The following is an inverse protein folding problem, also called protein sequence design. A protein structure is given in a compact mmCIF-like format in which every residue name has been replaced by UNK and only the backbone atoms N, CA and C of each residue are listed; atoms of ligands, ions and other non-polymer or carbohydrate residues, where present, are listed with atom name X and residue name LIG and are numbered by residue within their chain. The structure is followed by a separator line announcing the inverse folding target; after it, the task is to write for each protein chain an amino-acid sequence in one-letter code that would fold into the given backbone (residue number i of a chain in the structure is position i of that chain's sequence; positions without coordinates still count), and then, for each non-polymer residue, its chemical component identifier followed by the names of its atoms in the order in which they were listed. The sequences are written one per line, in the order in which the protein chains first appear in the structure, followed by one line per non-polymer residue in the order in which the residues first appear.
data_IF_190402059815
#
_entry.id   IF_190402059815
#
_cell.length_a   1.000
_cell.length_b   1.000
_cell.length_c   1.000
_cell.angle_alpha   90.00
_cell.angle_beta   90.00
_cell.angle_gamma   90.00
#
_symmetry.space_group_name_H-M   'P 1'
#
loop_
_entity.id
_entity.type
_entity.pdbx_description
1 polymer ?
#
# COMPACT_ATOMS: atom_id res chain seq x y z
N UNK A 1 -30.09 -28.68 1.55
CA UNK A 1 -28.82 -28.55 1.10
C UNK A 1 -28.39 -27.06 1.50
N UNK A 2 -27.44 -26.93 2.05
CA UNK A 2 -26.85 -25.71 2.78
C UNK A 2 -25.90 -25.35 1.94
N UNK A 3 -25.99 -23.93 1.42
CA UNK A 3 -24.89 -23.08 0.58
C UNK A 3 -23.74 -23.18 1.70
N UNK A 4 -22.16 -23.09 1.06
CA UNK A 4 -21.52 -23.53 1.60
C UNK A 4 -20.49 -21.84 1.38
N UNK A 5 -20.98 -20.78 2.25
CA UNK A 5 -20.06 -19.42 2.52
C UNK A 5 -18.76 -19.95 3.24
N UNK A 6 -18.28 -19.20 2.48
CA UNK A 6 -16.58 -18.92 2.85
C UNK A 6 -16.76 -18.30 4.12
N UNK A 7 -16.92 -18.72 5.46
CA UNK A 7 -16.35 -18.20 6.61
C UNK A 7 -14.61 -18.65 6.30
N UNK A 8 -14.42 -17.38 5.38
CA UNK A 8 -12.82 -17.13 6.06
C UNK A 8 -12.22 -16.53 7.11
N UNK A 9 -11.63 -17.39 7.41
CA UNK A 9 -10.74 -17.48 8.99
C UNK A 9 -9.46 -16.01 9.07
N UNK A 10 -10.02 -14.52 9.08
CA UNK A 10 -9.97 -13.65 9.87
C UNK A 10 -8.79 -12.88 9.99
N UNK A 11 -7.37 -14.12 10.27
CA UNK A 11 -6.24 -13.28 10.29
C UNK A 11 -4.95 -12.97 10.19
N UNK A 12 -4.73 -13.88 8.73
CA UNK A 12 -3.67 -13.34 7.68
C UNK A 12 -4.28 -12.44 6.61
N UNK A 13 -5.34 -12.48 6.18
CA UNK A 13 -6.29 -11.59 5.40
C UNK A 13 -6.17 -9.77 6.16
N UNK A 14 -6.59 -10.01 7.48
CA UNK A 14 -6.51 -8.57 7.57
C UNK A 14 -5.39 -7.99 8.23
N UNK A 15 -4.01 -8.26 8.37
CA UNK A 15 -2.82 -7.58 8.20
C UNK A 15 -2.44 -7.26 6.94
N UNK A 16 -3.27 -8.03 6.01
CA UNK A 16 -2.82 -8.14 4.50
C UNK A 16 -3.22 -6.61 4.17
N UNK A 17 -4.55 -6.34 4.70
CA UNK A 17 -5.79 -5.71 4.34
C UNK A 17 -5.02 -3.91 4.77
N UNK A 18 -4.87 -4.23 6.48
CA UNK A 18 -4.28 -2.92 7.06
C UNK A 18 -2.93 -2.44 6.54
N UNK A 19 -2.23 -3.54 6.17
CA UNK A 19 -0.88 -3.00 4.93
C UNK A 19 -1.24 -2.25 3.87
N UNK A 20 -2.18 -2.01 3.23
CA UNK A 20 -2.90 -2.23 1.96
C UNK A 20 -3.34 -0.21 2.41
N UNK A 21 -3.73 0.03 3.32
CA UNK A 21 -4.12 1.35 3.88
C UNK A 21 -3.36 1.98 3.99
N UNK A 22 -2.18 1.48 4.58
CA UNK A 22 -0.86 2.68 5.50
C UNK A 22 -0.05 2.97 4.02
N UNK A 23 0.22 2.03 2.61
CA UNK A 23 0.49 2.07 2.21
C UNK A 23 0.09 3.18 0.83
N UNK A 24 -1.30 3.47 1.16
CA UNK A 24 -1.90 5.04 0.51
C UNK A 24 -3.25 3.97 -0.68
N UNK A 25 -2.85 2.41 -0.95
CA UNK A 25 -3.33 2.02 -2.00
C UNK A 25 -4.88 2.27 -1.89
N UNK A 26 -6.12 2.25 -0.68
CA UNK A 26 -6.81 1.73 -0.26
C UNK A 26 -7.93 2.66 -0.86
N UNK A 27 -7.90 3.86 -0.94
CA UNK A 27 -8.75 4.92 -2.02
C UNK A 27 -8.87 4.40 -3.31
N UNK A 28 -8.12 3.68 -3.94
CA UNK A 28 -8.03 2.82 -5.35
C UNK A 28 -9.08 1.21 -5.11
N UNK A 29 -8.71 0.35 -3.76
CA UNK A 29 -9.50 -0.47 -2.97
C UNK A 29 -10.76 -0.09 -2.84
N UNK A 30 -11.14 0.59 -2.61
CA UNK A 30 -13.04 0.56 -2.02
C UNK A 30 -13.30 1.55 -3.45
N UNK A 31 -12.98 2.19 -4.41
CA UNK A 31 -13.69 2.23 -5.62
C UNK A 31 -14.26 1.11 -6.24
N UNK A 32 -13.53 -0.18 -5.42
CA UNK A 32 -13.62 -1.37 -6.72
C UNK A 32 -14.56 -2.30 -5.57
N UNK A 33 -14.35 -2.20 -4.51
CA UNK A 33 -14.95 -3.01 -3.38
C UNK A 33 -16.38 -2.76 -3.55
N UNK A 34 -17.18 -1.89 -3.57
CA UNK A 34 -18.37 -1.09 -3.95
C UNK A 34 -19.21 -0.79 -2.20
N UNK A 35 -18.21 -0.79 -1.21
CA UNK A 35 -18.33 -0.50 0.07
C UNK A 35 -17.16 0.42 1.42
N UNK A 36 -17.98 0.67 2.05
CA UNK A 36 -17.18 1.24 3.02
C UNK A 36 -15.95 0.85 3.74
N UNK A 37 -15.21 0.93 4.21
CA UNK A 37 -14.02 0.61 4.86
C UNK A 37 -15.02 -0.06 6.03
N UNK A 38 -14.55 -1.07 6.44
CA UNK A 38 -15.45 -2.06 7.60
C UNK A 38 -14.87 -1.65 9.08
N UNK A 39 -15.75 -1.16 9.61
CA UNK A 39 -15.25 -0.07 10.83
C UNK A 39 -14.20 -1.14 12.01
N UNK A 40 -14.20 -2.23 11.73
CA UNK A 40 -13.20 -2.81 12.46
C UNK A 40 -11.78 -2.74 11.86
N UNK A 41 -11.35 -2.09 10.53
CA UNK A 41 -10.40 -2.02 10.26
C UNK A 41 -10.00 -0.49 10.17
N UNK A 42 -10.70 0.20 10.15
CA UNK A 42 -10.51 1.87 10.78
C UNK A 42 -9.90 2.18 11.67
N UNK A 43 -10.45 1.11 13.12
CA UNK A 43 -10.43 1.37 14.71
C UNK A 43 -8.71 0.79 14.72
N UNK A 44 -7.98 -0.38 13.98
CA UNK A 44 -6.97 -0.93 14.15
C UNK A 44 -5.66 -0.96 12.92
N UNK A 45 -6.18 -0.17 11.61
CA UNK A 45 -5.07 1.02 11.29
C UNK A 45 -4.88 2.13 11.89
N UNK A 46 -5.66 2.82 12.99
CA UNK A 46 -5.35 3.71 13.67
C UNK A 46 -4.12 3.30 14.77
N UNK A 47 -4.37 1.99 15.38
CA UNK A 47 -3.29 1.87 16.22
C UNK A 47 -1.61 1.27 15.62
N UNK A 48 -1.35 0.97 14.23
CA UNK A 48 -0.11 1.23 13.58
C UNK A 48 0.68 2.65 14.16
N UNK A 49 1.52 2.10 14.86
CA UNK A 49 2.62 3.38 14.78
C UNK A 49 2.74 4.17 13.70
N UNK A 50 3.04 5.57 13.58
CA UNK A 50 3.22 6.24 12.73
C UNK A 50 4.53 6.03 11.76
N UNK A 51 5.76 5.63 13.11
CA UNK A 51 6.88 5.30 12.45
C UNK A 51 6.97 4.26 11.53
N UNK A 52 5.76 2.85 12.06
CA UNK A 52 5.72 2.01 10.85
C UNK A 52 5.50 2.36 9.66
N UNK A 53 4.51 3.33 9.64
CA UNK A 53 3.43 3.62 8.44
C UNK A 53 4.59 4.76 7.75
N UNK A 54 5.50 5.44 7.96
CA UNK A 54 6.45 5.78 7.33
C UNK A 54 7.68 4.70 6.88
N UNK A 55 7.76 3.89 7.65
CA UNK A 55 8.80 2.67 7.28
C UNK A 55 7.89 2.10 5.75
N UNK A 56 7.15 1.46 5.69
CA UNK A 56 6.25 0.75 4.55
C UNK A 56 5.88 2.02 3.54
N UNK A 57 5.84 2.98 3.56
CA UNK A 57 5.66 4.30 2.79
C UNK A 57 7.39 4.55 1.91
N UNK A 58 8.29 4.49 2.90
CA UNK A 58 9.73 4.73 2.14
C UNK A 58 9.87 3.68 1.23
N UNK A 59 9.83 2.30 1.56
CA UNK A 59 10.22 0.96 0.83
C UNK A 59 9.47 1.25 -0.37
N UNK A 60 8.04 1.47 -0.52
CA UNK A 60 7.32 2.09 -1.47
C UNK A 60 7.96 2.57 -2.20
N UNK A 61 8.49 4.18 -1.53
CA UNK A 61 9.00 4.77 -2.20
C UNK A 61 10.01 4.72 -3.17
N UNK A 62 10.85 4.07 -2.39
CA UNK A 62 12.00 3.40 -3.32
C UNK A 62 12.00 2.71 -4.71
N UNK A 63 11.02 1.72 -4.09
CA UNK A 63 10.56 0.81 -5.29
C UNK A 63 10.44 1.98 -6.82
N UNK A 64 9.83 2.73 -6.50
CA UNK A 64 8.73 4.10 -7.63
C UNK A 64 10.11 4.94 -7.99
N UNK A 65 11.04 5.32 -7.06
CA UNK A 65 11.96 6.10 -7.43
C UNK A 65 13.37 5.39 -8.69
N UNK A 66 13.69 4.36 -8.60
CA UNK A 66 13.90 3.11 -9.13
C UNK A 66 13.69 3.26 -10.55
N UNK A 67 12.39 2.73 -10.77
CA UNK A 67 11.71 2.82 -11.78
C UNK A 67 12.11 4.48 -12.52
N UNK A 68 11.40 5.32 -11.96
CA UNK A 68 11.11 6.74 -12.26
C UNK A 68 12.54 7.37 -12.92
N UNK A 69 13.69 6.81 -12.24
CA UNK A 69 15.24 7.12 -12.27
C UNK A 69 15.61 6.63 -14.05
N UNK A 70 15.37 5.19 -13.74
CA UNK A 70 15.27 4.00 -15.13
C UNK A 70 14.90 5.33 -16.40
N UNK A 71 13.53 5.25 -16.43
CA UNK A 71 12.90 5.61 -17.63
C UNK A 71 13.56 7.00 -17.89
N UNK A 72 13.66 8.45 -16.78
CA UNK A 72 13.80 9.71 -17.08
C UNK A 72 15.58 9.74 -17.76
N UNK A 73 16.40 8.69 -17.47
CA UNK A 73 17.47 8.60 -17.95
C UNK A 73 17.73 8.22 -19.59
N UNK A 74 16.68 7.08 -20.04
CA UNK A 74 16.21 6.72 -21.21
C UNK A 74 15.27 7.90 -21.87
N UNK A 75 14.81 8.93 -21.51
CA UNK A 75 13.23 9.56 -22.10
C UNK A 75 13.94 10.83 -22.71
N UNK A 76 15.44 11.79 -22.65
CA UNK A 76 15.74 12.84 -22.35
C UNK A 76 14.64 13.79 -22.18
N UNK A 77 13.55 14.15 -21.18
CA UNK A 77 12.37 14.93 -20.59
C UNK A 77 12.68 15.40 -19.99
N UNK A 78 13.10 16.98 -19.90
CA UNK A 78 13.31 17.67 -18.82
C UNK A 78 12.66 17.82 -18.07
N UNK A 79 11.42 17.81 -18.36
CA UNK A 79 10.09 18.15 -17.09
C UNK A 79 9.58 17.02 -16.42
N UNK A 80 10.56 15.62 -16.81
CA UNK A 80 10.22 14.38 -16.20
C UNK A 80 11.51 14.23 -15.15
N UNK A 81 12.79 15.21 -15.51
CA UNK A 81 13.90 15.26 -14.48
C UNK A 81 13.34 16.68 -13.25
N UNK A 82 12.78 17.20 -13.85
CA UNK A 82 12.68 18.42 -12.93
C UNK A 82 11.63 17.96 -12.02
N UNK A 83 10.70 17.15 -11.83
CA UNK A 83 9.82 16.13 -11.50
C UNK A 83 10.55 15.32 -10.27
N UNK A 84 11.49 14.75 -11.03
CA UNK A 84 12.30 13.75 -10.27
C UNK A 84 13.04 14.14 -9.39
N UNK A 85 13.83 15.31 -9.44
CA UNK A 85 14.66 15.90 -8.50
C UNK A 85 13.83 16.72 -7.24
N UNK A 86 12.33 17.29 -7.59
CA UNK A 86 11.29 18.11 -6.50
C UNK A 86 11.31 16.71 -5.80
N UNK A 87 10.99 15.17 -6.42
CA UNK A 87 10.41 14.11 -5.58
C UNK A 87 11.55 13.79 -4.49
N UNK A 88 12.86 13.92 -4.97
CA UNK A 88 13.84 13.64 -4.49
C UNK A 88 14.03 14.54 -2.97
N UNK A 89 14.01 16.20 -3.84
CA UNK A 89 14.16 17.47 -2.54
C UNK A 89 12.54 16.86 -1.28
N UNK A 90 11.84 16.81 -1.59
CA UNK A 90 10.43 16.10 -0.73
C UNK A 90 11.17 15.19 0.29
N UNK A 91 11.70 13.77 -0.24
CA UNK A 91 12.11 12.98 0.29
C UNK A 91 13.14 12.92 1.05
N UNK A 92 13.97 13.98 1.18
CA UNK A 92 15.00 14.67 1.80
C UNK A 92 13.85 15.32 3.37
N UNK A 93 13.58 16.36 2.89
CA UNK A 93 12.09 17.28 3.40
C UNK A 93 11.65 15.89 4.35
N UNK A 94 10.89 14.75 3.75
CA UNK A 94 10.56 13.77 4.57
C UNK A 94 11.01 12.98 5.74
N UNK A 95 11.96 12.44 5.47
CA UNK A 95 13.29 11.95 6.25
C UNK A 95 13.76 13.12 7.22
N UNK A 96 14.06 14.40 7.47
CA UNK A 96 14.06 15.29 7.89
C UNK A 96 13.37 15.38 8.92
N UNK A 97 12.25 15.47 9.08
CA UNK A 97 10.70 15.76 9.39
C UNK A 97 10.31 14.12 10.37
N UNK A 98 10.82 13.02 9.67
CA UNK A 98 10.92 11.48 10.31
C UNK A 98 11.74 11.56 11.28
N UNK A 99 13.17 11.91 11.33
CA UNK A 99 14.00 12.00 12.09
C UNK A 99 13.94 12.52 13.27
N UNK A 100 13.65 14.07 13.16
CA UNK A 100 12.31 14.76 14.27
C UNK A 100 11.66 14.42 15.00
N UNK A 101 11.41 13.08 15.04
CA UNK A 101 9.78 12.80 15.42
C UNK A 101 8.92 12.69 15.08
N UNK A 102 8.60 13.90 13.74
CA UNK A 102 6.90 14.32 13.28
C UNK A 102 6.81 13.52 11.80
N UNK A 103 6.46 12.19 12.64
CA UNK A 103 6.27 10.94 11.47
C UNK A 103 5.27 11.25 10.55
N UNK A 104 4.15 12.27 11.29
CA UNK A 104 2.86 12.30 10.39
C UNK A 104 3.02 13.21 9.45
N UNK A 105 4.13 13.93 9.36
CA UNK A 105 4.20 15.20 8.60
C UNK A 105 5.63 14.33 7.81
N UNK A 106 6.15 13.70 7.95
CA UNK A 106 7.14 13.20 7.29
C UNK A 106 6.76 12.21 6.51
N UNK A 107 5.08 11.64 7.01
CA UNK A 107 4.59 10.68 5.26
C UNK A 107 3.89 11.27 4.72
N UNK A 108 3.05 12.63 5.40
CA UNK A 108 2.80 13.09 4.61
C UNK A 108 3.50 13.89 3.00
N UNK A 109 4.29 14.32 3.44
CA UNK A 109 5.46 14.79 2.63
C UNK A 109 6.56 13.47 1.89
N UNK A 110 6.34 12.20 1.99
CA UNK A 110 6.70 11.75 1.78
C UNK A 110 5.63 10.70 0.54
N UNK A 111 4.53 10.52 0.74
CA UNK A 111 3.43 10.39 0.14
C UNK A 111 2.84 11.63 -1.31
N UNK A 112 3.38 12.84 -1.09
CA UNK A 112 3.46 13.75 -1.99
C UNK A 112 4.76 13.73 -3.13
N UNK A 113 5.47 13.42 -2.26
CA UNK A 113 7.10 12.73 -3.07
C UNK A 113 6.60 11.77 -4.06
N UNK A 114 5.84 10.16 -3.94
CA UNK A 114 5.29 9.56 -4.37
C UNK A 114 4.54 9.38 -5.30
N UNK A 115 3.72 10.74 -5.09
CA UNK A 115 2.71 10.73 -6.52
C UNK A 115 3.60 11.86 -7.31
N UNK A 116 4.55 12.59 -7.34
CA UNK A 116 5.07 13.18 -8.61
C UNK A 116 6.13 11.73 -9.04
N UNK A 117 6.12 10.75 -8.45
CA UNK A 117 7.19 9.84 -9.22
C UNK A 117 6.25 9.18 -10.22
N UNK A 118 5.17 9.31 -10.01
CA UNK A 118 3.99 9.00 -11.30
C UNK A 118 3.43 9.75 -12.15
N UNK A 119 3.56 10.92 -11.55
CA UNK A 119 3.48 11.97 -12.91
C UNK A 119 5.23 11.89 -13.79
N UNK A 120 6.32 11.73 -13.09
CA UNK A 120 7.66 11.36 -13.67
C UNK A 120 7.65 10.23 -14.50
N UNK A 121 6.79 9.04 -14.14
CA UNK A 121 6.82 8.20 -15.15
C UNK A 121 5.75 8.51 -16.25
N UNK A 122 4.73 8.93 -16.49
CA UNK A 122 4.23 9.32 -17.05
C UNK A 122 4.90 10.05 -18.48
N UNK A 123 5.74 11.18 -17.72
CA UNK A 123 6.17 12.27 -18.70
C UNK A 123 7.39 11.59 -19.02
N UNK A 124 8.07 10.84 -18.59
CA UNK A 124 9.16 10.38 -19.22
C UNK A 124 8.87 9.24 -20.39
N UNK A 125 7.83 8.58 -19.99
CA UNK A 125 7.10 7.91 -21.07
C UNK A 125 6.52 8.31 -22.42
N UNK A 126 6.61 9.94 -22.93
CA UNK A 126 6.08 10.79 -23.71
C UNK A 126 4.59 10.49 -23.98
N UNK A 127 3.85 9.81 -23.01
CA UNK A 127 2.48 9.73 -23.14
C UNK A 127 1.30 10.99 -23.05
N UNK A 128 2.12 12.27 -22.68
CA UNK A 128 1.45 13.19 -22.27
C UNK A 128 1.83 14.36 -22.22
N UNK A 129 2.25 15.47 -22.24
CA UNK A 129 2.52 16.92 -21.96
C UNK A 129 2.55 17.02 -20.14
N UNK A 130 3.55 18.01 -19.82
CA UNK A 130 3.28 18.77 -18.36
C UNK A 130 2.09 19.50 -18.11
N UNK A 131 2.08 20.49 -19.32
CA UNK A 131 0.71 21.32 -19.62
C UNK A 131 -0.40 20.59 -19.71
N UNK A 132 -0.59 19.49 -20.39
CA UNK A 132 -1.80 18.64 -20.29
C UNK A 132 -2.01 17.61 -19.36
N UNK A 133 -1.11 17.30 -18.13
CA UNK A 133 -1.03 16.56 -17.14
C UNK A 133 -1.37 17.71 -16.10
N UNK A 134 -1.41 18.90 -16.20
CA UNK A 134 -1.26 19.94 -15.01
C UNK A 134 -2.68 20.27 -14.90
N UNK A 135 -3.18 20.50 -16.08
CA UNK A 135 -4.93 20.55 -16.86
C UNK A 135 -5.74 19.56 -16.38
N UNK A 136 -5.31 18.10 -16.90
CA UNK A 136 -6.47 17.41 -16.67
C UNK A 136 -6.24 17.45 -14.80
N UNK A 137 -5.60 17.51 -14.63
CA UNK A 137 -5.40 17.11 -12.58
C UNK A 137 -6.43 18.26 -12.26
N UNK A 138 -6.19 19.55 -12.67
CA UNK A 138 -6.89 20.52 -12.14
C UNK A 138 -8.29 20.70 -12.37
N UNK A 139 -8.89 19.71 -13.38
CA UNK A 139 -10.33 19.64 -13.97
C UNK A 139 -10.55 18.80 -12.90
N UNK A 140 -10.25 17.96 -13.25
CA UNK A 140 -10.46 16.55 -11.99
C UNK A 140 -10.78 17.15 -10.59
N UNK A 141 -10.04 17.84 -10.36
CA UNK A 141 -10.28 18.44 -8.81
C UNK A 141 -11.23 19.51 -8.59
N UNK A 142 -11.33 20.32 -9.83
CA UNK A 142 -12.77 21.34 -9.81
C UNK A 142 -13.81 20.48 -9.48
N UNK A 143 -13.89 19.24 -10.14
CA UNK A 143 -15.07 18.15 -10.16
C UNK A 143 -15.49 17.74 -8.98
N UNK A 144 -14.10 17.43 -8.24
CA UNK A 144 -14.54 16.76 -6.73
C UNK A 144 -14.59 17.74 -6.12
N UNK A 145 -14.16 19.38 -6.21
CA UNK A 145 -14.53 20.33 -5.33
C UNK A 145 -16.18 20.82 -5.72
N UNK A 146 -16.91 20.77 -6.91
CA UNK A 146 -17.99 20.95 -7.28
C UNK A 146 -19.08 20.50 -6.38
N UNK A 147 -18.71 18.56 -6.42
CA UNK A 147 -19.67 18.22 -5.54
C UNK A 147 -19.21 18.51 -4.37
N UNK A 148 -18.60 18.80 -3.57
CA UNK A 148 -17.99 19.54 -2.43
C UNK A 148 -19.07 20.50 -1.71
N UNK A 149 -19.15 21.73 -2.83
CA UNK A 149 -19.45 22.63 -2.67
C UNK A 149 -21.36 22.34 -2.14
N UNK A 150 -22.04 21.89 -3.31
CA UNK A 150 -23.04 21.07 -3.89
C UNK A 150 -23.46 20.83 -2.37
N UNK A 151 -22.54 19.71 -1.58
CA UNK A 151 -22.82 18.83 -0.26
C UNK A 151 -22.92 20.32 0.80
N UNK A 152 -21.75 21.00 0.83
CA UNK A 152 -21.87 21.63 1.66
C UNK A 152 -23.11 22.87 1.75
N UNK A 153 -23.60 22.83 0.60
CA UNK A 153 -24.79 23.57 0.53
C UNK A 153 -26.28 22.96 1.12
N UNK A 154 -26.36 21.18 0.58
CA UNK A 154 -27.21 20.49 1.10
C UNK A 154 -27.45 20.34 3.01
N UNK A 155 -26.34 20.45 3.52
CA UNK A 155 -25.32 19.80 5.06
C UNK A 155 -25.52 20.70 5.64
N UNK A 156 -25.82 22.63 5.13
CA UNK A 156 -25.13 23.24 6.35
C UNK A 156 -23.98 23.16 7.16
N UNK A 157 -23.20 22.18 6.54
CA UNK A 157 -22.06 22.38 7.43
C UNK A 157 -21.71 23.61 7.46
N UNK A 158 -21.10 24.10 8.30
CA UNK A 158 -20.18 25.76 8.10
C UNK A 158 -18.72 24.80 8.02
N UNK A 159 -18.16 23.75 8.70
CA UNK A 159 -16.78 23.55 8.63
C UNK A 159 -16.64 23.00 7.42
N UNK A 160 -17.42 22.30 6.34
CA UNK A 160 -17.18 21.92 5.31
C UNK A 160 -17.34 23.24 3.81
N UNK A 161 -18.18 23.94 4.63
CA UNK A 161 -18.03 25.50 3.85
C UNK A 161 -17.21 25.79 3.47
N UNK A 162 -16.18 26.37 5.14
CA UNK A 162 -14.63 27.32 5.11
C UNK A 162 -13.62 25.87 4.29
N UNK A 163 -13.95 24.99 4.25
CA UNK A 163 -12.33 23.72 3.89
C UNK A 163 -13.38 23.76 2.33
N UNK A 164 -14.18 23.96 1.74
CA UNK A 164 -14.54 24.00 0.31
C UNK A 164 -14.33 25.42 -0.35
N UNK A 165 -14.13 26.57 0.09
CA UNK A 165 -13.82 27.46 0.01
C UNK A 165 -12.42 27.86 -0.01
N UNK A 166 -11.96 27.10 0.82
CA UNK A 166 -10.09 27.36 0.87
C UNK A 166 -9.44 25.93 -0.11
N UNK A 167 -10.33 25.21 -0.68
CA UNK A 167 -10.06 24.35 -1.50
C UNK A 167 -9.81 24.92 -2.97
N UNK A 168 -10.99 25.96 -3.56
CA UNK A 168 -11.49 26.21 -4.28
C UNK A 168 -10.30 28.18 -4.65
N UNK A 169 -10.21 28.65 -3.61
CA UNK A 169 -8.94 29.58 -3.70
C UNK A 169 -7.65 28.82 -4.20
N UNK A 170 -7.49 27.62 -3.54
CA UNK A 170 -6.47 27.06 -3.93
C UNK A 170 -6.14 26.66 -5.77
N UNK A 171 -7.82 26.18 -5.62
CA UNK A 171 -7.38 25.50 -7.89
C UNK A 171 -7.52 26.70 -8.43
N UNK A 172 -8.03 27.91 -8.12
CA UNK A 172 -8.14 29.76 -8.29
C UNK A 172 -6.43 29.76 -8.49
N UNK A 173 -5.38 29.24 -7.56
CA UNK A 173 -4.11 29.85 -7.80
C UNK A 173 -3.57 28.84 -8.61
N UNK A 174 -4.29 27.58 -8.73
CA UNK A 174 -3.56 27.12 -9.62
C UNK A 174 -3.24 26.72 -11.02
N UNK A 175 -4.97 27.43 -11.41
CA UNK A 175 -5.56 27.81 -12.76
C UNK A 175 -4.63 28.75 -13.29
N UNK A 176 -4.58 29.54 -12.42
CA UNK A 176 -3.47 31.06 -12.74
C UNK A 176 -2.12 30.45 -12.54
N UNK A 177 -1.27 29.79 -11.97
CA UNK A 177 -0.16 28.88 -12.32
C UNK A 177 -0.23 28.70 -13.52
N UNK A 178 -1.49 27.51 -14.29
CA UNK A 178 -1.67 27.21 -15.69
C UNK A 178 -1.60 28.51 -16.57
N UNK A 179 -1.97 28.99 -16.54
CA UNK A 179 -2.47 30.23 -17.78
C UNK A 179 -0.39 31.05 -17.65
N UNK A 180 0.00 31.10 -16.52
CA UNK A 180 1.23 31.84 -16.84
C UNK A 180 2.43 30.55 -17.23
N UNK A 181 1.97 29.70 -17.54
CA UNK A 181 3.10 28.73 -18.40
C UNK A 181 3.78 27.96 -16.74
N UNK A 182 3.32 28.14 -15.76
CA UNK A 182 3.93 27.92 -14.10
C UNK A 182 3.46 26.23 -13.84
N UNK A 183 3.54 25.25 -15.27
CA UNK A 183 2.45 24.03 -15.19
C UNK A 183 3.30 23.38 -13.70
N UNK A 184 4.76 23.31 -13.03
CA UNK A 184 5.42 22.87 -11.91
C UNK A 184 3.73 23.07 -10.48
N UNK A 185 4.33 24.76 -10.83
CA UNK A 185 3.67 25.23 -9.86
C UNK A 185 1.96 24.68 -9.79
N UNK A 186 1.49 24.71 -10.84
CA UNK A 186 -0.47 24.45 -10.68
C UNK A 186 0.02 23.09 -10.33
N UNK A 187 0.66 21.90 -10.89
CA UNK A 187 0.64 20.20 -10.48
C UNK A 187 0.49 20.01 -8.96
N UNK A 188 2.03 20.84 -8.21
CA UNK A 188 2.02 20.84 -7.08
C UNK A 188 1.02 20.99 -5.76
N UNK A 189 0.24 22.65 -6.46
CA UNK A 189 -1.20 22.95 -6.12
C UNK A 189 -2.21 21.94 -5.51
N UNK A 190 -2.45 21.56 -7.01
CA UNK A 190 -3.33 20.56 -7.15
C UNK A 190 -2.80 19.01 -6.22
N UNK A 191 -1.77 18.61 -6.21
CA UNK A 191 -1.18 17.89 -5.17
C UNK A 191 -1.61 17.61 -3.72
N UNK A 192 -1.57 18.99 -3.45
CA UNK A 192 -2.27 19.11 -2.05
C UNK A 192 -3.77 19.12 -1.91
N UNK A 193 -4.46 19.73 -2.73
CA UNK A 193 -5.43 20.11 -2.52
C UNK A 193 -6.31 18.83 -3.25
N UNK A 194 -6.26 18.12 -3.75
CA UNK A 194 -7.34 17.08 -4.33
C UNK A 194 -7.34 16.24 -3.17
N UNK A 195 -6.02 15.38 -2.63
CA UNK A 195 -6.05 14.34 -1.91
C UNK A 195 -7.19 15.00 -0.49
N UNK A 196 -7.29 16.24 -0.09
CA UNK A 196 -8.04 16.60 0.92
C UNK A 196 -9.72 16.60 0.49
N UNK A 197 -10.14 16.85 -0.92
CA UNK A 197 -11.13 16.70 -1.64
C UNK A 197 -11.99 15.10 -1.58
N UNK A 198 -10.67 14.39 -2.10
CA UNK A 198 -11.33 12.70 -2.57
C UNK A 198 -11.51 12.10 -1.10
N UNK A 199 -10.99 12.77 -0.01
CA UNK A 199 -10.92 12.11 1.69
C UNK A 199 -12.50 12.78 1.96
N UNK A 200 -12.97 13.99 1.97
CA UNK A 200 -14.10 14.56 2.22
C UNK A 200 -15.24 13.31 1.26
N UNK A 201 -15.09 13.74 -0.27
CA UNK A 201 -15.78 12.63 -1.30
C UNK A 201 -15.85 11.27 -0.47
N UNK A 202 -14.79 10.40 -0.11
CA UNK A 202 -15.14 9.04 0.28
C UNK A 202 -15.73 9.39 1.38
N UNK A 203 -15.33 9.75 2.03
CA UNK A 203 -16.20 9.65 3.79
C UNK A 203 -18.36 9.91 3.95
N UNK A 204 -17.79 11.01 2.57
CA UNK A 204 -19.93 11.11 2.26
C UNK A 204 -20.34 10.21 1.20
N UNK A 205 -20.01 9.49 0.50
CA UNK A 205 -19.95 8.67 -0.19
C UNK A 205 -21.01 7.54 0.59
N UNK A 206 -20.37 7.33 1.85
CA UNK A 206 -20.71 6.11 2.44
C UNK A 206 -21.68 6.50 3.34
N UNK A 207 -22.17 7.83 3.29
CA UNK A 207 -23.25 8.02 4.10
C UNK A 207 -24.37 8.84 3.57
N UNK A 208 -23.78 8.77 2.45
CA UNK A 208 -25.70 8.92 1.39
C UNK A 208 -26.26 8.10 0.63
N UNK A 209 -28.10 8.24 0.88
CA UNK A 209 -28.62 7.19 0.16
C UNK A 209 -28.39 6.76 -1.01
N UNK A 210 -28.46 5.67 -1.23
CA UNK A 210 -28.31 4.53 -2.25
C UNK A 210 -28.90 5.39 -3.47
N UNK A 211 -30.06 6.31 -3.60
CA UNK A 211 -30.42 6.91 -5.08
C UNK A 211 -29.70 8.28 -5.38
N UNK A 212 -28.65 8.93 -4.26
CA UNK A 212 -27.60 10.09 -4.47
C UNK A 212 -26.36 9.33 -4.95
N UNK A 213 -26.25 8.75 -3.86
CA UNK A 213 -25.00 8.02 -4.86
C UNK A 213 -25.15 7.11 -6.07
N UNK A 214 -26.19 6.62 -6.91
CA UNK A 214 -26.11 6.64 -7.79
C UNK A 214 -26.23 7.80 -9.03
N UNK A 215 -26.92 9.04 -8.58
CA UNK A 215 -27.10 9.81 -9.36
C UNK A 215 -25.66 10.47 -9.87
N UNK A 216 -24.40 10.60 -8.31
CA UNK A 216 -23.31 11.12 -8.66
C UNK A 216 -22.27 10.10 -10.02
N UNK A 217 -22.77 8.46 -9.44
CA UNK A 217 -21.99 7.61 -10.88
C UNK A 217 -22.11 7.98 -12.18
N UNK A 218 -24.02 8.56 -12.22
CA UNK A 218 -24.48 8.71 -13.55
C UNK A 218 -23.21 9.78 -13.95
N UNK A 219 -23.58 10.66 -13.16
CA UNK A 219 -22.61 12.03 -13.38
C UNK A 219 -21.18 11.99 -14.11
N UNK A 220 -20.59 11.43 -13.09
CA UNK A 220 -18.93 10.56 -13.52
C UNK A 220 -18.68 9.83 -15.02
N UNK A 221 -19.93 9.26 -15.05
CA UNK A 221 -19.72 8.41 -16.30
C UNK A 221 -19.92 9.19 -17.60
N UNK A 222 -20.89 10.24 -17.42
CA UNK A 222 -21.15 11.18 -18.41
C UNK A 222 -19.96 11.94 -18.73
N UNK A 223 -19.65 12.50 -17.80
CA UNK A 223 -18.05 13.26 -17.73
C UNK A 223 -16.83 12.45 -18.56
N UNK A 224 -17.03 11.23 -18.12
CA UNK A 224 -15.46 10.43 -18.47
C UNK A 224 -15.94 9.95 -20.29
N UNK A 225 -17.54 9.67 -20.78
CA UNK A 225 -17.75 9.65 -22.24
C UNK A 225 -17.50 10.72 -22.66
N UNK A 226 -17.39 12.15 -22.30
CA UNK A 226 -17.37 13.30 -23.29
C UNK A 226 -16.29 14.03 -23.11
N UNK A 227 -15.20 13.02 -21.90
CA UNK A 227 -14.01 12.81 -22.14
C UNK A 227 -13.41 12.19 -23.11
N UNK A 228 -13.90 10.71 -23.33
CA UNK A 228 -13.67 10.07 -24.58
C UNK A 228 -13.57 10.55 -25.64
N UNK A 229 -14.68 10.86 -25.45
CA UNK A 229 -15.49 11.59 -27.12
C UNK A 229 -14.49 12.62 -27.44
N UNK A 230 -14.29 13.72 -26.80
CA UNK A 230 -13.15 14.35 -26.60
C UNK A 230 -11.81 13.91 -27.22
N UNK A 231 -11.04 13.16 -26.85
CA UNK A 231 -10.07 12.27 -27.41
C UNK A 231 -9.79 11.63 -28.60
N UNK A 232 -11.12 10.79 -28.74
CA UNK A 232 -11.26 10.01 -29.90
C UNK A 232 -11.69 11.23 -31.15
N UNK A 233 -12.40 12.28 -30.87
CA UNK A 233 -12.63 13.15 -32.03
C UNK A 233 -11.11 13.62 -32.50
N UNK A 234 -9.99 14.13 -31.45
CA UNK A 234 -8.95 14.62 -31.72
C UNK A 234 -7.70 13.88 -32.52
N UNK A 235 -7.72 12.38 -31.78
CA UNK A 235 -7.39 11.03 -32.68
C UNK A 235 -8.11 9.94 -33.15
N UNK A 236 -8.92 10.47 -34.52
CA UNK A 236 -9.79 9.51 -35.07
C UNK A 236 -9.35 8.12 -35.19
N UNK A 237 -10.31 7.33 -34.44
CA UNK A 237 -9.99 5.56 -34.58
C UNK A 237 -11.02 5.06 -34.52
N UNK A 238 -11.60 3.65 -35.82
CA UNK A 238 -12.75 2.89 -35.90
C UNK A 238 -12.84 2.18 -34.90
N UNK A 239 -12.17 1.50 -34.38
CA UNK A 239 -12.50 0.89 -33.09
C UNK A 239 -13.01 1.85 -32.19
N UNK A 240 -12.18 3.14 -31.38
CA UNK A 240 -12.38 3.62 -30.70
C UNK A 240 -13.60 4.27 -30.67
N UNK A 241 -13.90 4.88 -31.40
CA UNK A 241 -15.99 5.14 -32.26
C UNK A 241 -16.49 4.35 -31.69
N UNK A 242 -16.48 2.72 -32.69
CA UNK A 242 -17.24 2.27 -31.97
C UNK A 242 -17.55 1.49 -30.27
N UNK A 243 -16.05 2.10 -29.65
CA UNK A 243 -16.83 1.85 -28.32
C UNK A 243 -17.20 2.80 -27.65
N UNK A 244 -17.19 4.01 -28.24
CA UNK A 244 -18.09 5.26 -27.62
C UNK A 244 -19.53 5.32 -27.85
N UNK A 245 -19.86 4.64 -29.31
CA UNK A 245 -21.42 3.80 -29.06
C UNK A 245 -21.87 3.04 -28.14
N UNK A 246 -21.20 1.83 -28.17
CA UNK A 246 -21.64 1.29 -26.89
C UNK A 246 -21.44 2.27 -25.68
N UNK A 247 -20.78 2.76 -25.81
CA UNK A 247 -20.46 3.79 -24.05
C UNK A 247 -21.77 4.47 -23.58
N UNK A 248 -22.07 5.03 -24.58
CA UNK A 248 -23.39 6.29 -25.12
C UNK A 248 -24.73 5.57 -24.92
N UNK A 249 -24.50 4.44 -25.35
CA UNK A 249 -25.96 3.29 -25.56
C UNK A 249 -25.98 2.88 -24.48
N UNK A 250 -25.17 2.33 -22.97
CA UNK A 250 -25.20 1.64 -22.01
C UNK A 250 -25.77 2.86 -21.25
N UNK A 251 -24.92 4.12 -21.35
CA UNK A 251 -25.13 5.03 -20.24
C UNK A 251 -26.72 5.43 -20.32
N UNK A 252 -27.31 5.93 -21.54
CA UNK A 252 -28.52 6.09 -21.56
C UNK A 252 -29.66 5.31 -21.20
N UNK A 253 -28.88 3.97 -21.47
CA UNK A 253 -29.99 2.81 -21.02
C UNK A 253 -30.09 2.83 -18.99
N UNK A 254 -28.70 2.77 -18.47
CA UNK A 254 -28.99 2.90 -17.02
C UNK A 254 -29.27 4.21 -16.82
N UNK A 255 -29.35 5.11 -17.20
CA UNK A 255 -29.75 6.97 -16.93
C UNK A 255 -31.67 6.72 -16.69
N UNK A 256 -32.36 5.69 -17.45
CA UNK A 256 -33.32 5.15 -17.85
C UNK A 256 -33.70 4.29 -16.32
N UNK A 257 -33.06 3.14 -16.12
CA UNK A 257 -33.30 2.39 -15.03
C UNK A 257 -33.15 3.16 -14.09
N UNK A 258 -32.35 4.01 -13.94
CA UNK A 258 -32.11 4.96 -12.11
C UNK A 258 -33.63 5.98 -12.07
N UNK A 259 -34.23 6.07 -13.32
CA UNK A 259 -35.30 7.23 -13.22
C UNK A 259 -36.76 5.90 -13.11
N UNK A 260 -36.63 4.44 -13.58
CA UNK A 260 -37.08 3.62 -12.90
C UNK A 260 -37.14 3.32 -11.82
N UNK A 261 -36.08 3.07 -10.91
CA UNK A 261 -35.84 3.20 -9.56
C UNK A 261 -35.11 1.62 -9.74
N UNK A 262 -34.53 1.29 -10.81
CA UNK A 262 -33.82 -0.21 -10.92
C UNK A 262 -32.60 0.19 -10.62
N UNK A 263 -31.82 0.30 -9.72
CA UNK A 263 -30.54 0.52 -9.11
C UNK A 263 -29.53 -0.21 -9.48
N UNK A 264 -29.95 -1.65 -9.59
CA UNK A 264 -29.08 -2.61 -9.44
C UNK A 264 -28.56 -3.02 -10.80
N UNK A 265 -29.36 -2.80 -11.69
CA UNK A 265 -29.39 -3.53 -13.25
C UNK A 265 -28.80 -2.16 -13.32
N UNK A 266 -29.12 -0.87 -13.07
CA UNK A 266 -28.03 0.58 -13.82
C UNK A 266 -26.59 0.85 -13.60
N UNK A 267 -26.33 -0.13 -12.17
CA UNK A 267 -24.99 -0.31 -11.71
C UNK A 267 -24.22 -0.73 -12.42
N UNK A 268 -24.90 -1.81 -13.24
CA UNK A 268 -24.68 -2.23 -13.82
C UNK A 268 -24.01 -1.97 -15.24
N UNK A 269 -24.58 -1.60 -15.82
CA UNK A 269 -24.79 -0.49 -16.97
C UNK A 269 -23.86 0.37 -16.90
N UNK A 270 -24.27 1.13 -16.07
CA UNK A 270 -22.98 2.52 -15.90
C UNK A 270 -21.55 1.85 -15.63
N UNK A 271 -21.53 0.29 -15.27
CA UNK A 271 -19.77 -0.38 -15.17
C UNK A 271 -19.67 -0.50 -16.32
N UNK A 272 -20.57 -0.67 -17.60
CA UNK A 272 -20.34 -1.15 -18.78
C UNK A 272 -19.66 0.25 -19.46
N UNK A 273 -20.81 0.99 -19.62
CA UNK A 273 -20.14 2.51 -19.88
C UNK A 273 -18.78 2.65 -19.80
N UNK A 274 -18.40 2.64 -18.55
CA UNK A 274 -17.34 3.28 -17.87
C UNK A 274 -16.35 2.91 -18.85
N UNK A 275 -16.36 0.98 -19.16
CA UNK A 275 -15.43 0.16 -19.63
C UNK A 275 -15.36 0.37 -21.21
N UNK A 276 -16.69 0.67 -21.73
CA UNK A 276 -16.21 1.04 -23.23
C UNK A 276 -15.53 2.67 -23.12
N UNK A 277 -15.94 3.23 -22.38
CA UNK A 277 -15.24 4.75 -22.64
C UNK A 277 -13.98 4.51 -22.33
N UNK A 278 -13.37 4.08 -21.03
CA UNK A 278 -12.33 4.03 -21.24
C UNK A 278 -11.33 3.05 -22.24
N UNK A 279 -12.00 2.31 -22.43
CA UNK A 279 -11.57 1.37 -23.22
C UNK A 279 -11.08 2.26 -24.92
N UNK A 280 -12.36 2.89 -25.22
CA UNK A 280 -11.63 4.11 -26.39
C UNK A 280 -10.68 4.88 -26.34
N UNK A 281 -10.59 5.77 -24.85
CA UNK A 281 -8.94 6.26 -24.44
C UNK A 281 -7.71 5.76 -24.68
N UNK A 282 -8.22 4.45 -24.62
CA UNK A 282 -6.62 3.39 -24.38
C UNK A 282 -6.71 3.26 -25.74
N UNK A 283 -7.04 2.95 -26.71
CA UNK A 283 -7.13 2.75 -28.03
C UNK A 283 -6.45 3.66 -28.48
N UNK A 284 -6.47 4.91 -28.62
CA UNK A 284 -6.06 6.30 -28.99
C UNK A 284 -4.82 6.87 -28.43
N UNK A 285 -4.76 6.40 -27.35
CA UNK A 285 -3.50 6.60 -26.96
C UNK A 285 -2.35 5.67 -26.60
N UNK A 286 -2.85 4.35 -27.62
CA UNK A 286 -2.03 3.42 -27.52
C UNK A 286 -1.46 2.60 -26.17
N UNK A 287 -1.92 2.75 -25.09
CA UNK A 287 -2.48 2.15 -24.20
C UNK A 287 -2.46 0.75 -24.42
N UNK A 288 -1.79 -0.36 -23.47
CA UNK A 288 -2.05 -2.10 -23.84
C UNK A 288 -3.13 -2.36 -23.15
N UNK A 289 -4.29 -3.10 -23.79
CA UNK A 289 -5.27 -4.15 -23.78
C UNK A 289 -5.14 -4.59 -23.24
N UNK A 290 -6.14 -4.28 -21.69
CA UNK A 290 -6.98 -4.94 -20.99
C UNK A 290 -6.34 -6.40 -20.72
N UNK A 291 -6.81 -7.20 -21.80
CA UNK A 291 -6.66 -8.87 -22.11
C UNK A 291 -4.89 -8.64 -22.19
N UNK A 292 -4.18 -8.06 -22.68
CA UNK A 292 -2.52 -8.37 -23.20
C UNK A 292 -2.02 -7.73 -21.76
N UNK A 293 -2.53 -6.70 -21.02
CA UNK A 293 -2.01 -6.37 -19.71
C UNK A 293 -2.15 -7.42 -18.72
N UNK A 294 -3.57 -8.03 -18.29
CA UNK A 294 -4.15 -8.76 -17.91
C UNK A 294 -2.98 -9.92 -18.15
N UNK A 295 -2.66 -10.69 -19.07
CA UNK A 295 -2.14 -11.95 -19.42
C UNK A 295 -0.64 -11.47 -19.13
N UNK A 296 -0.51 -10.14 -19.06
CA UNK A 296 1.21 -10.17 -18.42
C UNK A 296 1.55 -10.37 -17.37
N UNK A 297 0.60 -9.58 -16.32
CA UNK A 297 0.28 -9.60 -15.15
C UNK A 297 0.18 -10.80 -14.54
N UNK A 298 -0.46 -11.87 -15.26
CA UNK A 298 -1.12 -13.55 -14.57
C UNK A 298 0.59 -14.10 -15.17
N UNK A 299 1.48 -14.01 -15.99
CA UNK A 299 2.50 -14.92 -16.45
C UNK A 299 3.35 -14.23 -15.19
N UNK A 300 3.71 -13.00 -15.17
CA UNK A 300 4.56 -12.21 -13.93
C UNK A 300 4.12 -12.98 -12.42
N UNK A 301 2.76 -12.64 -11.99
CA UNK A 301 1.93 -13.62 -10.85
C UNK A 301 2.72 -14.99 -10.82
N UNK A 302 2.45 -15.95 -12.01
CA UNK A 302 2.91 -17.23 -11.67
C UNK A 302 4.42 -17.34 -11.26
N UNK A 303 5.39 -16.73 -12.02
CA UNK A 303 6.44 -16.11 -12.11
C UNK A 303 6.98 -15.83 -10.71
N UNK A 304 6.28 -15.24 -9.60
CA UNK A 304 6.39 -14.67 -8.14
C UNK A 304 5.75 -15.68 -7.46
N UNK A 305 4.76 -16.30 -8.12
CA UNK A 305 4.93 -18.03 -7.03
C UNK A 305 5.99 -18.75 -7.21
N UNK A 306 6.18 -19.10 -8.59
CA UNK A 306 7.49 -20.13 -8.67
C UNK A 306 8.25 -19.70 -7.60
N UNK A 307 8.80 -18.46 -7.63
CA UNK A 307 9.73 -17.76 -6.81
C UNK A 307 9.67 -18.23 -5.25
N UNK A 308 8.80 -18.08 -4.83
CA UNK A 308 7.98 -18.31 -3.43
C UNK A 308 8.25 -19.76 -3.11
N UNK A 309 7.87 -20.41 -4.14
CA UNK A 309 7.67 -21.86 -3.69
C UNK A 309 9.04 -22.63 -4.02
N UNK A 310 9.92 -22.12 -4.66
CA UNK A 310 11.25 -21.98 -4.85
C UNK A 310 12.31 -22.00 -3.36
N UNK A 311 12.42 -20.67 -3.13
CA UNK A 311 12.82 -20.11 -1.98
C UNK A 311 12.32 -21.07 -0.85
N UNK A 312 11.15 -21.33 -0.65
CA UNK A 312 10.89 -22.30 0.47
C UNK A 312 10.58 -23.33 0.21
N UNK A 313 11.59 -24.04 -0.68
CA UNK A 313 12.00 -25.32 -1.02
C UNK A 313 12.93 -26.15 -0.20
N UNK A 314 14.23 -24.97 -0.09
CA UNK A 314 15.43 -24.60 0.22
C UNK A 314 15.70 -24.22 1.73
N UNK A 315 14.26 -24.16 2.43
CA UNK A 315 13.81 -24.05 3.89
C UNK A 315 13.44 -24.87 4.85
N UNK A 316 13.80 -25.12 5.84
CA UNK A 316 13.12 -26.22 6.78
C UNK A 316 11.83 -25.31 7.62
N UNK A 317 11.31 -24.35 7.23
CA UNK A 317 10.25 -23.22 8.07
C UNK A 317 8.86 -23.66 8.02
N UNK A 318 8.47 -24.95 8.85
CA UNK A 318 7.10 -24.98 9.03
C UNK A 318 6.46 -23.57 9.02
N UNK A 319 6.40 -22.60 9.11
CA UNK A 319 5.75 -21.61 9.00
C UNK A 319 5.01 -20.98 7.33
N UNK A 320 5.50 -21.17 6.86
CA UNK A 320 5.46 -20.83 5.32
C UNK A 320 5.22 -21.84 4.50
N UNK A 321 4.68 -23.41 4.93
CA UNK A 321 4.21 -24.77 4.34
C UNK A 321 3.25 -24.39 3.45
N UNK A 322 1.91 -23.80 3.90
CA UNK A 322 0.49 -23.51 3.85
C UNK A 322 0.67 -22.37 2.40
N UNK A 323 1.39 -21.66 1.92
CA UNK A 323 1.68 -19.94 1.61
C UNK A 323 2.03 -20.62 0.13
N UNK A 324 2.48 -21.15 -0.52
CA UNK A 324 2.81 -21.64 -1.99
C UNK A 324 1.42 -22.02 -2.56
N UNK A 325 0.88 -22.92 -1.92
CA UNK A 325 -0.69 -23.50 -2.00
C UNK A 325 -1.97 -22.41 -2.46
N UNK A 326 -1.56 -21.09 -1.36
CA UNK A 326 -2.51 -20.51 -1.42
C UNK A 326 -2.34 -19.35 -2.50
N UNK A 327 -1.07 -19.18 -2.96
CA UNK A 327 -0.57 -17.86 -3.74
C UNK A 327 -1.02 -18.63 -5.16
N UNK A 328 -0.82 -20.06 -4.89
CA UNK A 328 -1.72 -21.17 -6.33
C UNK A 328 -3.10 -20.93 -6.35
N UNK A 329 -3.85 -21.08 -5.45
CA UNK A 329 -5.42 -20.74 -5.30
C UNK A 329 -5.87 -19.37 -5.68
N UNK A 330 -5.08 -19.18 -5.64
CA UNK A 330 -5.40 -17.19 -6.38
C UNK A 330 -4.69 -16.73 -7.52
N UNK A 331 -3.75 -17.67 -7.84
CA UNK A 331 -3.39 -17.40 -9.17
C UNK A 331 -4.56 -18.18 -10.09
N UNK A 332 -4.73 -19.19 -9.88
CA UNK A 332 -6.06 -20.26 -10.54
C UNK A 332 -7.18 -19.42 -10.71
N UNK A 333 -7.57 -18.60 -9.47
CA UNK A 333 -8.98 -17.37 -9.29
C UNK A 333 -8.44 -16.66 -10.35
N UNK A 334 -7.27 -15.85 -10.51
CA UNK A 334 -7.02 -15.14 -11.48
C UNK A 334 -6.72 -15.45 -12.63
N UNK A 335 -7.04 -16.19 -13.06
CA UNK A 335 -6.85 -17.32 -14.20
C UNK A 335 -8.05 -17.78 -15.08
N UNK A 336 -8.97 -18.36 -13.99
CA UNK A 336 -10.50 -18.12 -13.86
C UNK A 336 -10.67 -16.63 -14.30
N UNK A 337 -10.80 -15.84 -13.48
CA UNK A 337 -11.39 -14.39 -13.93
C UNK A 337 -10.85 -14.38 -15.37
N UNK A 338 -9.75 -14.66 -16.01
CA UNK A 338 -8.96 -14.06 -17.26
C UNK A 338 -10.06 -14.84 -18.57
N UNK A 339 -10.04 -16.11 -17.89
CA UNK A 339 -10.42 -17.12 -18.89
C UNK A 339 -12.25 -16.65 -19.23
N UNK A 340 -12.97 -15.90 -17.91
CA UNK A 340 -13.98 -15.69 -17.55
C UNK A 340 -14.55 -13.77 -18.68
N UNK A 341 -13.32 -13.26 -19.18
CA UNK A 341 -12.98 -12.23 -19.57
C UNK A 341 -13.56 -11.19 -18.88
N UNK A 342 -13.32 -11.17 -16.76
CA UNK A 342 -13.34 -10.14 -16.19
C UNK A 342 -11.22 -9.84 -16.23
N UNK A 343 -11.07 -9.21 -17.04
CA UNK A 343 -9.84 -8.95 -17.23
C UNK A 343 -9.43 -7.94 -16.12
N UNK A 344 -10.20 -6.86 -15.64
CA UNK A 344 -10.21 -6.01 -14.71
C UNK A 344 -9.69 -6.93 -13.04
N UNK A 345 -10.48 -7.83 -12.58
CA UNK A 345 -10.58 -9.28 -12.08
C UNK A 345 -9.36 -9.82 -11.86
N UNK A 346 -9.05 -10.01 -13.13
CA UNK A 346 -7.60 -10.73 -13.32
C UNK A 346 -6.42 -10.13 -13.13
N UNK A 347 -6.54 -8.91 -13.77
CA UNK A 347 -5.37 -7.55 -13.05
C UNK A 347 -5.46 -7.61 -11.48
N UNK A 348 -6.20 -7.25 -11.01
CA UNK A 348 -6.41 -7.42 -9.51
C UNK A 348 -6.14 -8.18 -8.88
N UNK A 349 -6.65 -9.65 -9.12
CA UNK A 349 -6.25 -10.40 -8.25
C UNK A 349 -4.44 -11.16 -8.34
N UNK A 350 -3.98 -10.79 -9.98
CA UNK A 350 -2.48 -11.14 -10.17
C UNK A 350 -1.60 -9.97 -9.22
N UNK A 351 -1.99 -8.74 -9.49
CA UNK A 351 -1.31 -7.50 -8.34
C UNK A 351 -1.36 -8.05 -7.26
N UNK A 352 -2.39 -8.58 -7.12
CA UNK A 352 -2.59 -9.25 -5.64
C UNK A 352 -1.37 -10.29 -5.04
N UNK A 353 -1.67 -11.24 -6.29
CA UNK A 353 -0.49 -12.26 -5.49
C UNK A 353 1.01 -12.19 -5.89
N UNK A 354 1.25 -11.23 -6.60
CA UNK A 354 2.81 -10.85 -7.06
C UNK A 354 3.38 -10.08 -5.97
N UNK A 355 2.67 -8.92 -4.89
CA UNK A 355 2.98 -8.52 -4.30
C UNK A 355 2.75 -8.89 -2.74
N UNK A 356 1.59 -10.49 -2.77
CA UNK A 356 1.61 -11.25 -1.40
C UNK A 356 3.21 -12.02 -1.54
N UNK A 357 3.70 -12.62 -2.98
CA UNK A 357 4.44 -13.19 -3.38
C UNK A 357 6.10 -12.55 -2.68
N UNK A 358 5.88 -11.24 -3.35
CA UNK A 358 7.20 -10.08 -3.19
C UNK A 358 7.39 -10.14 -1.40
N UNK A 359 6.30 -9.76 -0.94
CA UNK A 359 6.37 -10.32 0.96
C UNK A 359 6.95 -10.92 1.65
N UNK A 360 6.05 -12.42 0.78
CA UNK A 360 6.73 -13.52 1.49
C UNK A 360 8.21 -13.42 1.11
N UNK A 361 8.65 -13.64 0.08
CA UNK A 361 10.34 -13.52 -0.04
C UNK A 361 11.02 -12.55 0.36
N UNK A 362 10.24 -11.48 0.23
CA UNK A 362 11.22 -10.42 2.07
C UNK A 362 11.08 -10.53 3.15
N UNK A 363 10.34 -11.59 3.93
CA UNK A 363 10.18 -12.10 5.07
C UNK A 363 10.98 -13.29 5.01
N UNK A 364 11.05 -14.04 3.94
CA UNK A 364 12.22 -15.34 4.39
C UNK A 364 13.66 -14.96 4.08
N UNK A 365 14.12 -13.92 3.03
CA UNK A 365 15.17 -13.56 3.17
C UNK A 365 15.85 -12.70 4.11
N UNK A 366 15.10 -11.78 5.26
CA UNK A 366 15.27 -10.86 6.09
C UNK A 366 14.34 -10.36 7.24
N UNK A 367 13.87 -12.02 7.16
CA UNK A 367 12.89 -11.91 8.76
C UNK A 367 11.53 -11.32 8.53
N UNK A 368 10.69 -11.26 9.71
CA UNK A 368 9.45 -10.19 9.82
C UNK A 368 9.96 -8.47 10.08
N UNK A 369 9.13 -7.63 9.57
CA UNK A 369 9.51 -6.24 10.28
C UNK A 369 9.36 -6.24 11.53
N UNK A 370 10.24 -5.74 12.21
CA UNK A 370 10.31 -5.74 13.91
C UNK A 370 9.17 -4.62 13.94
N UNK A 371 8.30 -5.44 14.81
CA UNK A 371 6.84 -4.38 15.19
C UNK A 371 5.18 -5.13 15.12
N UNK A 372 5.22 -5.94 14.52
CA UNK A 372 4.14 -6.93 14.28
C UNK A 372 3.98 -7.93 15.21
N UNK A 373 4.85 -8.37 16.26
CA UNK A 373 4.87 -9.35 17.11
C UNK A 373 4.02 -8.73 18.57
N UNK A 374 3.63 -7.44 18.63
CA UNK A 374 3.08 -7.07 19.79
C UNK A 374 1.34 -7.27 19.88
N UNK A 375 0.82 -7.69 19.15
CA UNK A 375 -0.62 -8.05 19.04
C UNK A 375 -1.03 -9.39 19.07
N UNK A 376 -0.17 -10.06 20.37
CA UNK A 376 -0.59 -11.50 20.81
C UNK A 376 -1.13 -11.50 22.12
N UNK A 377 -2.43 -11.70 23.08
CA UNK A 377 -1.98 -12.05 23.99
C UNK A 377 -3.72 -12.85 24.27
N UNK A 378 -3.84 -14.50 24.93
CA UNK A 378 -2.55 -15.00 25.81
C UNK A 378 -2.80 -17.18 25.19
N UNK A 379 -1.66 -16.86 24.29
CA UNK A 379 -1.31 -18.68 24.08
C UNK A 379 -0.14 -18.50 24.80
N UNK A 380 -0.26 -19.26 25.68
CA UNK A 380 1.15 -19.39 26.08
C UNK A 380 2.18 -19.58 25.67
N UNK A 381 3.02 -18.36 25.57
CA UNK A 381 4.16 -18.87 24.47
C UNK A 381 5.61 -19.71 24.65
N UNK A 382 5.58 -20.32 23.79
CA UNK A 382 6.37 -21.55 23.52
C UNK A 382 7.84 -21.38 23.94
N UNK A 383 8.64 -22.06 24.12
CA UNK A 383 10.17 -21.67 25.39
C UNK A 383 11.09 -21.46 24.20
N UNK A 384 11.19 -20.35 24.15
CA UNK A 384 12.49 -19.84 22.69
C UNK A 384 13.51 -18.93 23.07
N UNK A 385 14.81 -19.19 22.73
CA UNK A 385 15.60 -17.99 22.90
C UNK A 385 16.04 -17.65 21.33
N UNK A 386 16.15 -16.15 21.51
CA UNK A 386 15.49 -15.23 20.19
C UNK A 386 17.63 -14.79 20.18
N UNK A 387 17.67 -14.78 18.73
CA UNK A 387 18.81 -13.84 18.28
C UNK A 387 18.88 -12.71 19.09
N UNK A 388 19.98 -12.16 19.78
CA UNK A 388 20.68 -10.80 20.06
C UNK A 388 20.67 -9.76 19.35
N UNK A 389 20.17 -8.61 19.58
CA UNK A 389 20.07 -7.82 18.75
C UNK A 389 21.26 -6.26 19.35
N UNK A 390 21.58 -5.58 18.40
CA UNK A 390 22.35 -5.72 16.75
C UNK A 390 23.59 -7.34 17.61
N UNK A 391 23.58 -7.68 16.10
CA UNK A 391 24.65 -8.80 16.40
C UNK A 391 25.34 -9.01 14.76
N UNK A 392 26.75 -8.56 14.83
CA UNK A 392 27.72 -7.66 15.73
C UNK A 392 27.01 -6.94 16.46
N UNK A 393 27.92 -7.05 17.90
CA UNK A 393 27.45 -5.66 18.74
C UNK A 393 28.38 -4.81 19.17
N UNK A 394 28.24 -3.71 19.76
CA UNK A 394 29.21 -2.88 20.09
C UNK A 394 28.75 -1.76 21.41
N UNK A 395 29.41 -1.62 22.47
CA UNK A 395 29.11 -2.39 23.40
C UNK A 395 28.19 -3.61 24.33
N UNK A 396 26.75 -2.79 23.57
CA UNK A 396 25.24 -3.57 24.24
C UNK A 396 24.76 -4.26 23.13
N UNK A 397 24.42 -5.42 23.47
CA UNK A 397 23.14 -6.13 22.71
C UNK A 397 21.68 -6.48 23.62
N UNK A 398 20.61 -6.39 22.99
CA UNK A 398 19.63 -6.71 24.10
C UNK A 398 19.56 -8.60 23.16
N UNK A 399 18.98 -9.42 24.14
CA UNK A 399 18.83 -10.78 24.49
C UNK A 399 17.56 -10.90 24.32
N UNK A 400 16.41 -11.50 23.60
CA UNK A 400 14.98 -11.86 24.15
C UNK A 400 15.31 -13.19 23.85
N UNK A 401 13.85 -13.31 25.05
CA UNK A 401 13.60 -14.93 25.15
C UNK A 401 12.04 -14.82 25.44
N UNK A 402 11.38 -16.34 25.84
CA UNK A 402 10.52 -16.65 26.11
C UNK A 402 9.99 -18.15 26.87
N UNK A 403 9.04 -17.86 27.47
CA UNK A 403 8.74 -19.03 28.18
C UNK A 403 7.11 -19.69 28.85
N UNK A 404 7.18 -20.73 28.30
CA UNK A 404 5.46 -20.74 28.07
C UNK A 404 4.87 -21.34 29.38
N UNK A 405 5.79 -21.66 31.02
CA UNK A 405 5.01 -21.57 32.03
C UNK A 405 6.26 -21.00 33.12
N UNK A 406 5.24 -21.16 34.41
CA UNK A 406 6.27 -20.44 35.59
C UNK A 406 7.13 -21.61 35.76
N UNK A 407 8.48 -20.90 35.88
CA UNK A 407 9.87 -22.08 36.01
C UNK A 407 11.27 -21.04 36.72
N UNK A 408 11.86 -21.47 37.10
CA UNK A 408 13.12 -21.16 37.45
C UNK A 408 14.00 -20.59 36.00
N UNK A 409 14.11 -19.54 35.84
CA UNK A 409 14.71 -19.23 34.76
C UNK A 409 16.77 -18.75 34.85
N UNK A 410 17.47 -19.28 34.19
CA UNK A 410 18.66 -18.87 34.20
C UNK A 410 19.29 -18.29 32.84
N UNK A 411 19.87 -17.07 32.46
CA UNK A 411 20.60 -16.73 30.91
C UNK A 411 22.10 -16.33 31.55
N UNK A 412 22.82 -16.91 30.83
CA UNK A 412 24.00 -17.16 31.20
C UNK A 412 24.90 -16.84 29.75
N UNK A 413 25.97 -16.22 30.00
CA UNK A 413 26.63 -15.72 28.75
C UNK A 413 28.15 -16.78 28.83
N UNK A 414 28.98 -17.41 28.00
CA UNK A 414 30.07 -18.11 28.07
C UNK A 414 30.98 -17.54 27.12
N UNK A 415 32.40 -17.62 27.18
CA UNK A 415 33.30 -17.45 25.99
C UNK A 415 33.36 -18.88 25.70
N UNK A 416 34.12 -18.56 24.23
CA UNK A 416 34.55 -20.43 23.33
C UNK A 416 34.66 -21.11 24.44
N UNK A 417 35.51 -21.44 25.44
CA UNK A 417 35.96 -22.39 26.31
C UNK A 417 35.16 -22.92 27.35
N UNK A 418 33.45 -22.31 26.96
CA UNK A 418 32.72 -22.96 27.70
C UNK A 418 32.61 -22.25 29.31
N UNK A 419 33.68 -21.24 29.41
CA UNK A 419 33.76 -20.13 30.78
C UNK A 419 32.44 -19.38 31.25
N UNK A 420 31.63 -19.54 32.11
CA UNK A 420 30.94 -18.75 32.31
C UNK A 420 31.10 -17.15 33.00
N UNK A 421 30.74 -16.06 31.96
CA UNK A 421 31.23 -14.60 31.83
C UNK A 421 30.53 -13.88 32.59
N UNK A 422 29.51 -14.01 32.85
CA UNK A 422 28.00 -13.51 33.62
C UNK A 422 26.92 -13.69 33.33
N UNK A 423 26.60 -13.93 34.42
CA UNK A 423 25.23 -14.25 34.22
C UNK A 423 23.99 -13.44 34.49
N UNK A 424 23.08 -13.17 33.23
CA UNK A 424 22.22 -12.25 33.24
C UNK A 424 21.02 -12.36 33.87
N UNK A 425 20.25 -13.05 34.43
CA UNK A 425 18.85 -13.59 34.81
C UNK A 425 19.23 -15.21 35.91
N UNK A 426 18.81 -14.83 36.78
CA UNK A 426 18.52 -16.38 37.57
C UNK A 426 17.53 -15.55 39.14
N UNK A 427 16.26 -16.78 38.47
CA UNK A 427 15.03 -16.09 39.31
C UNK A 427 13.79 -16.86 38.87
N UNK A 428 12.54 -16.88 39.55
CA UNK A 428 11.22 -17.71 39.32
C UNK A 428 10.89 -16.34 37.94
N UNK A 429 10.38 -17.15 36.84
CA UNK A 429 9.89 -16.04 35.97
C UNK A 429 8.80 -16.86 35.07
N UNK A 430 6.99 -15.86 35.52
CA UNK A 430 5.96 -17.15 35.05
C UNK A 430 5.87 -16.51 33.24
N UNK A 431 4.89 -17.11 32.74
CA UNK A 431 4.67 -17.57 31.51
C UNK A 431 4.33 -16.04 30.81
N UNK A 432 5.55 -15.99 29.85
CA UNK A 432 5.99 -14.49 29.08
C UNK A 432 6.97 -14.45 28.03
N UNK A 433 7.06 -13.33 27.55
CA UNK A 433 8.56 -13.00 26.94
C UNK A 433 9.02 -12.10 27.24
N UNK A 434 10.08 -12.07 27.50
CA UNK A 434 11.37 -11.29 27.65
C UNK A 434 12.28 -10.60 27.68
N UNK A 435 13.08 -9.90 27.50
CA UNK A 435 14.11 -9.07 26.91
C UNK A 435 15.53 -8.26 28.09
N UNK A 436 16.53 -8.95 28.18
CA UNK A 436 17.27 -8.50 28.70
C UNK A 436 18.79 -8.40 27.95
N UNK A 437 19.33 -6.70 28.51
CA UNK A 437 20.70 -6.38 27.83
C UNK A 437 21.76 -6.80 28.42
N UNK A 438 22.78 -7.14 27.81
CA UNK A 438 24.49 -7.11 28.17
C UNK A 438 25.22 -6.16 27.55
N UNK A 439 26.26 -5.54 28.17
CA UNK A 439 26.83 -4.34 27.57
C UNK A 439 28.33 -4.54 27.72
N UNK A 440 28.82 -5.96 27.66
CA UNK A 440 30.02 -6.64 27.20
C UNK A 440 30.89 -6.70 27.96
N UNK A 441 30.43 -6.84 29.64
CA UNK A 441 31.21 -7.16 30.99
C UNK A 441 30.55 -8.22 31.31
N UNK A 442 31.98 -8.82 32.13
CA UNK A 442 32.32 -10.12 33.05
C UNK A 442 31.61 -9.62 34.63
N UNK A 443 31.34 -10.75 35.43
CA UNK A 443 30.48 -10.60 36.64
C UNK A 443 31.57 -9.41 37.39
N UNK A 444 33.02 -9.51 36.64
CA UNK A 444 33.60 -8.71 37.81
C UNK A 444 33.05 -6.96 37.50
N UNK A 445 32.57 -6.92 36.36
CA UNK A 445 32.46 -5.66 35.66
C UNK A 445 33.22 -4.96 34.50
N UNK A 446 34.34 -6.14 34.34
CA UNK A 446 35.24 -5.38 33.40
C UNK A 446 34.88 -5.86 32.56
N UNK A 447 35.43 -5.34 31.37
CA UNK A 447 35.22 -5.15 29.70
C UNK A 447 35.68 -6.80 29.04
N UNK A 448 34.74 -7.43 28.47
CA UNK A 448 35.46 -8.79 27.81
C UNK A 448 35.81 -8.30 26.24
N UNK A 449 36.94 -8.98 25.85
CA UNK A 449 37.61 -9.06 24.31
C UNK A 449 36.38 -9.08 23.08
N UNK A 450 36.72 -8.39 21.98
CA UNK A 450 36.09 -8.75 20.56
C UNK A 450 35.93 -9.97 20.49
N UNK A 451 35.17 -10.63 20.27
CA UNK A 451 35.03 -12.37 19.71
C UNK A 451 33.74 -12.61 19.79
N UNK A 452 33.86 -14.13 19.69
CA UNK A 452 32.35 -14.83 19.87
C UNK A 452 32.25 -15.82 21.42
N UNK A 453 30.90 -14.79 21.18
CA UNK A 453 30.12 -15.26 22.98
C UNK A 453 29.15 -16.38 22.39
N UNK A 454 28.83 -17.46 23.50
CA UNK A 454 27.60 -18.36 23.59
C UNK A 454 26.57 -17.97 24.62
N UNK A 455 25.61 -17.83 24.81
CA UNK A 455 24.01 -17.53 25.79
C UNK A 455 23.60 -18.65 25.28
N UNK A 456 23.48 -18.67 27.07
CA UNK A 456 22.53 -19.91 26.88
C UNK A 456 21.30 -19.61 28.37
N UNK A 457 19.87 -19.97 27.45
CA UNK A 457 18.80 -19.92 28.49
C UNK A 457 18.32 -21.32 28.93
N UNK A 458 18.32 -21.42 30.51
CA UNK A 458 17.66 -22.72 30.87
C UNK A 458 16.26 -22.18 31.48
N UNK A 459 15.14 -23.64 31.21
CA UNK A 459 13.71 -23.27 32.22
C UNK A 459 13.33 -24.62 32.57
N UNK A 460 13.02 -24.89 33.80
CA UNK A 460 12.87 -25.81 33.96
C UNK A 460 13.82 -27.41 33.30
N UNK A 461 13.21 -28.69 32.28
CA UNK A 461 13.79 -28.89 31.13
C UNK A 461 14.09 -29.16 30.35
N UNK A 462 13.77 -27.38 29.51
CA UNK A 462 14.40 -26.93 28.62
C UNK A 462 15.61 -26.28 28.47
N UNK A 463 16.79 -26.42 27.61
CA UNK A 463 17.76 -25.60 27.48
C UNK A 463 18.29 -25.11 25.98
N UNK A 464 18.25 -23.93 25.70
CA UNK A 464 18.57 -23.87 24.66
C UNK A 464 19.63 -22.92 24.35
N UNK A 465 21.09 -22.41 23.55
CA UNK A 465 22.00 -22.16 23.07
C UNK A 465 21.99 -21.34 21.79
N UNK A 466 22.65 -20.27 21.83
CA UNK A 466 22.94 -19.25 20.70
C UNK A 466 24.32 -18.54 21.01
N UNK A 467 25.18 -18.01 19.59
CA UNK A 467 26.00 -17.56 19.57
C UNK A 467 25.69 -16.32 19.30
N UNK A 468 26.77 -15.12 20.25
CA UNK A 468 26.90 -13.84 19.43
C UNK A 468 28.36 -13.70 19.38
N UNK A 469 28.32 -12.47 18.29
CA UNK A 469 29.88 -11.71 18.14
C UNK A 469 30.24 -10.01 19.08
N UNK A 470 30.79 -9.83 19.72
CA UNK A 470 31.32 -8.64 19.89
C UNK A 470 32.22 -8.59 19.33
N UNK A 471 32.07 -6.86 18.58
CA UNK A 471 32.99 -6.11 18.17
C UNK A 471 33.43 -5.19 18.35
N UNK A 472 34.37 -4.74 19.54
CA UNK A 472 35.12 -3.82 20.31
C UNK A 472 36.13 -3.30 19.13
#
# INVERSE_FOLDING_TARGET
MKGGGLEMKSRSLFVLMVAMVVAGSYPVLAEIQRGPMPERLRGKINRIPPKHRVEMALENFEHFLSRATQLVSSSENSDAEALLNRAGELKMEAESLINSGQFREGLRVLLQARRLLHDVIILAEGRVSLADRARERIELAKGELTEMLDLAAKTGDQRLIKLAQRMQSALEDASAAMEAGEYHKALQIVMHVRPMLMRVHHRMRDDLPLEERIGHILEKTRGLIERAEGIVADDPDEQAEALLVKASSAFDEADSLVQAGQYREALELLGQARRYALGAIRIVKGLPDPDQMALRLLHRAEESVEQVRTALAEGDDQRFERLPNRLEQMLEKAEEAFEAGDYRGAIELARRVMRVSTRILHVHHHGAPKGLEEAHNPSAPNFGLYQNHPNPFNPSTEISYSIPEEARVTLTIYNILGQEVRRLVDGIQGPGSYTVGWDGKDESGNHVSSGIYLYRLTSGNHSQTRKMFLAR
#
